data_IF_674147050819
#
_entry.id   IF_674147050819
#
_cell.length_a   1.000
_cell.length_b   1.000
_cell.length_c   1.000
_cell.angle_alpha   90.00
_cell.angle_beta   90.00
_cell.angle_gamma   90.00
#
_symmetry.space_group_name_H-M   'P 1'
#
loop_
_entity.id
_entity.type
_entity.pdbx_description
1 polymer ?
#
# COMPACT_ATOMS: atom_id res chain seq x y z
N UNK A 1 8.79 3.73 -10.84
CA UNK A 1 8.84 4.26 -12.57
C UNK A 1 7.85 3.38 -13.05
N UNK A 2 6.57 4.06 -13.15
CA UNK A 2 5.60 3.67 -14.10
C UNK A 2 6.21 3.92 -15.24
N UNK A 3 4.99 3.37 -16.17
CA UNK A 3 5.53 3.57 -17.62
C UNK A 3 5.34 4.82 -18.32
N UNK A 4 4.35 5.71 -17.74
CA UNK A 4 4.29 7.46 -18.32
C UNK A 4 4.39 8.09 -17.11
N UNK A 5 4.74 7.85 -15.74
CA UNK A 5 5.09 8.34 -14.89
C UNK A 5 6.34 8.52 -14.19
N UNK A 6 6.56 10.01 -13.91
CA UNK A 6 8.03 9.94 -12.88
C UNK A 6 7.39 10.65 -11.40
N UNK A 7 8.11 10.28 -10.90
CA UNK A 7 7.91 11.02 -9.37
C UNK A 7 9.11 11.30 -9.05
N UNK A 8 9.03 12.55 -8.36
CA UNK A 8 10.42 13.80 -8.03
C UNK A 8 9.39 14.10 -6.39
N UNK A 9 11.21 14.14 -5.80
CA UNK A 9 10.68 14.88 -4.39
C UNK A 9 11.19 16.04 -4.90
N UNK A 10 10.17 16.97 -4.33
CA UNK A 10 10.95 18.59 -4.45
C UNK A 10 10.49 19.44 -3.23
N UNK A 11 10.47 20.31 -2.56
CA UNK A 11 9.96 21.47 -1.56
C UNK A 11 10.05 22.81 -2.05
N UNK A 12 8.95 23.61 -1.37
CA UNK A 12 8.78 24.94 -1.86
C UNK A 12 10.10 25.51 -1.82
N UNK A 13 10.31 26.93 -2.56
CA UNK A 13 11.14 27.46 -3.19
C UNK A 13 11.21 28.67 -1.73
N UNK A 14 10.88 28.67 -1.00
CA UNK A 14 10.66 29.72 0.13
C UNK A 14 10.64 28.86 1.34
N UNK A 15 10.46 27.58 1.12
CA UNK A 15 10.04 26.96 2.70
C UNK A 15 11.00 25.37 2.26
N UNK A 16 12.33 25.70 1.98
CA UNK A 16 12.95 24.14 1.99
C UNK A 16 12.13 22.94 2.97
N UNK A 17 11.71 22.75 3.67
CA UNK A 17 11.21 22.30 4.70
C UNK A 17 10.53 21.73 4.32
N UNK A 18 9.70 21.88 3.54
CA UNK A 18 8.48 21.85 3.15
C UNK A 18 8.45 20.32 1.49
N UNK A 19 8.49 19.22 1.85
CA UNK A 19 9.12 18.43 0.71
C UNK A 19 7.57 17.90 0.51
N UNK A 20 7.54 17.84 -0.75
CA UNK A 20 6.28 17.56 -1.64
C UNK A 20 6.68 16.23 -3.19
N UNK A 21 6.16 15.25 -2.97
CA UNK A 21 6.40 14.31 -3.79
C UNK A 21 5.26 14.37 -5.59
N UNK A 22 6.18 14.83 -6.30
CA UNK A 22 5.88 15.77 -7.76
C UNK A 22 5.44 14.43 -8.57
N UNK A 23 4.41 13.83 -8.59
CA UNK A 23 4.00 12.52 -10.03
C UNK A 23 3.60 13.42 -11.14
N UNK A 24 4.88 13.17 -12.21
CA UNK A 24 5.32 14.05 -13.60
C UNK A 24 4.58 12.71 -14.24
N UNK A 25 3.61 13.28 -15.38
CA UNK A 25 2.26 12.44 -16.79
C UNK A 25 2.66 12.84 -17.62
N UNK A 26 3.43 12.64 -18.57
CA UNK A 26 3.64 12.94 -19.74
C UNK A 26 2.15 12.73 -20.71
N UNK A 27 1.76 14.18 -21.03
CA UNK A 27 0.68 14.09 -21.56
C UNK A 27 0.19 12.83 -23.12
N UNK A 28 1.60 13.56 -23.68
CA UNK A 28 1.36 13.12 -25.41
C UNK A 28 2.10 11.30 -25.02
N UNK A 29 2.11 10.59 -24.04
CA UNK A 29 1.93 9.63 -24.02
C UNK A 29 0.36 8.89 -23.11
N UNK A 30 -0.51 9.45 -23.11
CA UNK A 30 -1.34 9.00 -22.83
C UNK A 30 -2.74 9.07 -23.60
N UNK A 31 -3.42 8.16 -24.03
CA UNK A 31 -4.58 8.03 -25.20
C UNK A 31 -5.49 8.70 -23.91
N UNK A 32 -6.88 9.03 -25.19
CA UNK A 32 -7.60 9.53 -24.31
C UNK A 32 -8.53 8.54 -23.09
N UNK A 33 -8.70 7.22 -23.07
CA UNK A 33 -8.76 6.42 -22.01
C UNK A 33 -7.76 6.96 -20.73
N UNK A 34 -6.31 6.64 -20.97
CA UNK A 34 -5.32 7.31 -19.91
C UNK A 34 -5.86 8.49 -18.95
N UNK A 35 -6.25 9.49 -20.40
CA UNK A 35 -6.59 11.01 -19.74
C UNK A 35 -7.25 10.71 -18.66
N UNK A 36 -8.73 10.11 -19.17
CA UNK A 36 -9.94 10.58 -18.72
C UNK A 36 -9.86 9.66 -17.02
N UNK A 37 -9.10 8.43 -16.72
CA UNK A 37 -8.52 7.80 -15.71
C UNK A 37 -7.90 8.96 -14.52
N UNK A 38 -6.49 9.84 -15.30
CA UNK A 38 -5.72 10.21 -14.71
C UNK A 38 -7.07 11.38 -14.08
N UNK A 39 -7.64 11.94 -14.60
CA UNK A 39 -8.83 13.55 -14.51
C UNK A 39 -9.56 12.61 -13.34
N UNK A 40 -10.35 11.17 -13.09
CA UNK A 40 -10.74 10.72 -12.35
C UNK A 40 -10.21 10.41 -11.14
N UNK A 41 -9.23 10.00 -11.40
CA UNK A 41 -7.85 9.52 -10.24
C UNK A 41 -7.41 10.91 -9.74
N UNK A 42 -7.67 12.37 -9.53
CA UNK A 42 -7.26 14.16 -9.48
C UNK A 42 -8.73 14.06 -8.63
N UNK A 43 -9.40 13.84 -9.44
CA UNK A 43 -11.00 14.68 -8.99
C UNK A 43 -11.19 13.55 -7.64
N UNK A 44 -10.89 12.62 -7.54
CA UNK A 44 -10.89 11.50 -6.68
C UNK A 44 -10.52 12.10 -5.16
N UNK A 45 -9.02 12.21 -5.41
CA UNK A 45 -7.97 12.80 -4.35
C UNK A 45 -8.09 14.21 -4.21
N UNK A 46 -8.73 14.89 -5.01
CA UNK A 46 -9.49 16.67 -4.43
C UNK A 46 -10.34 16.31 -3.72
N UNK A 47 -11.21 15.18 -3.52
CA UNK A 47 -12.30 15.39 -2.78
C UNK A 47 -12.21 14.69 -1.69
N UNK A 48 -10.75 14.40 -0.58
CA UNK A 48 -10.40 13.35 0.25
C UNK A 48 -9.61 14.21 0.80
N UNK A 49 -9.70 14.08 2.33
CA UNK A 49 -8.97 14.60 3.26
C UNK A 49 -8.53 13.99 4.45
N UNK A 50 -7.99 12.57 4.70
CA UNK A 50 -7.98 11.36 5.72
C UNK A 50 -6.21 11.40 6.24
N UNK A 51 -6.46 11.21 7.56
CA UNK A 51 -4.73 10.79 8.01
C UNK A 51 -4.09 9.54 6.89
N UNK A 52 -5.11 8.72 6.84
CA UNK A 52 -4.31 7.60 6.26
C UNK A 52 -4.71 7.65 4.82
N UNK A 53 -4.66 8.30 4.38
CA UNK A 53 -4.87 8.95 3.19
C UNK A 53 -3.74 9.45 2.08
N UNK A 54 -3.17 9.64 1.23
CA UNK A 54 -2.01 10.30 0.40
C UNK A 54 -3.17 11.73 0.00
N UNK A 55 -2.58 12.78 0.59
CA UNK A 55 -3.49 14.00 0.52
C UNK A 55 -2.40 14.67 -0.69
N UNK A 56 -3.34 15.15 -1.95
CA UNK A 56 -3.20 15.95 -3.27
C UNK A 56 -3.19 16.97 -2.72
N UNK A 57 -2.02 17.77 -2.63
CA UNK A 57 -2.18 19.42 -2.53
C UNK A 57 -2.44 20.48 -3.45
N UNK A 58 -2.11 20.41 -4.88
CA UNK A 58 -1.69 20.63 -5.74
C UNK A 58 -1.54 19.88 -7.37
N UNK A 59 -2.73 20.53 -8.30
CA UNK A 59 -2.51 19.58 -9.94
C UNK A 59 -1.75 20.81 -10.78
N UNK A 60 -0.60 21.24 -11.64
CA UNK A 60 -0.56 22.01 -12.72
C UNK A 60 -1.04 20.96 -13.62
N UNK A 61 -1.46 21.52 -14.79
CA UNK A 61 -1.08 21.46 -16.07
C UNK A 61 0.20 22.38 -16.64
N UNK A 62 0.26 21.56 -17.58
CA UNK A 62 1.47 22.17 -18.85
C UNK A 62 0.95 21.28 -20.00
N UNK A 63 1.29 22.59 -21.48
CA UNK A 63 1.39 21.72 -22.85
C UNK A 63 2.19 20.25 -22.49
N UNK A 64 3.36 19.77 -22.24
CA UNK A 64 3.43 19.11 -22.31
C UNK A 64 3.13 17.89 -21.14
N UNK A 65 3.00 18.51 -19.87
CA UNK A 65 3.27 17.26 -18.44
C UNK A 65 1.59 17.71 -18.07
N UNK A 66 1.37 16.50 -16.97
CA UNK A 66 0.13 16.78 -15.59
C UNK A 66 0.67 16.84 -14.45
N UNK A 67 1.45 17.08 -13.55
CA UNK A 67 2.17 17.48 -12.32
C UNK A 67 1.08 17.32 -11.32
N UNK A 68 1.22 16.05 -10.33
CA UNK A 68 0.24 16.07 -9.32
C UNK A 68 1.28 16.47 -8.04
N UNK A 69 1.09 17.36 -7.34
CA UNK A 69 2.14 17.91 -6.34
C UNK A 69 1.28 16.90 -5.01
N UNK A 70 1.38 15.90 -4.10
CA UNK A 70 1.02 15.07 -3.16
C UNK A 70 1.97 15.22 -2.16
N UNK A 71 1.44 14.76 -1.15
CA UNK A 71 1.94 14.59 0.64
C UNK A 71 3.42 13.47 0.01
N UNK A 72 4.51 14.04 0.91
CA UNK A 72 5.90 13.45 0.33
C UNK A 72 5.96 12.46 1.94
N UNK A 73 6.19 11.09 1.87
CA UNK A 73 6.19 9.69 2.43
C UNK A 73 7.53 9.56 2.91
N UNK A 74 8.21 10.16 3.80
CA UNK A 74 9.81 9.47 3.79
C UNK A 74 9.82 8.09 3.68
N UNK A 75 9.19 7.28 4.63
CA UNK A 75 9.03 6.16 5.40
C UNK A 75 9.03 4.91 3.86
N UNK A 76 9.44 5.36 2.51
CA UNK A 76 9.04 4.07 1.30
C UNK A 76 7.20 3.84 1.60
N UNK A 77 7.68 2.26 1.03
CA UNK A 77 6.40 1.87 0.85
C UNK A 77 6.25 0.38 1.74
N UNK A 78 5.17 -0.05 2.03
CA UNK A 78 5.18 -1.33 3.27
C UNK A 78 5.58 -2.29 2.74
N UNK A 79 6.00 -2.77 1.62
CA UNK A 79 6.44 -3.48 1.05
C UNK A 79 8.02 -4.13 0.79
N UNK A 80 8.62 -2.37 1.05
CA UNK A 80 10.36 -2.42 1.35
C UNK A 80 10.28 -2.58 3.15
N UNK A 81 9.37 -2.32 3.46
CA UNK A 81 9.96 -2.28 5.03
C UNK A 81 9.18 -3.69 5.94
N UNK A 82 8.94 -4.33 5.45
CA UNK A 82 8.36 -5.98 5.34
C UNK A 82 9.40 -6.55 5.46
N UNK A 83 10.44 -6.33 3.70
CA UNK A 83 11.04 -6.67 3.17
C UNK A 83 13.17 -6.28 4.09
N UNK A 84 12.81 -5.15 4.78
CA UNK A 84 13.62 -4.62 5.57
C UNK A 84 13.50 -4.79 6.75
N UNK A 85 13.09 -5.94 7.39
CA UNK A 85 12.27 -6.02 8.74
C UNK A 85 12.38 -5.03 9.45
N UNK A 86 11.52 -3.66 9.51
CA UNK A 86 11.81 -2.59 9.91
C UNK A 86 12.40 -1.34 9.39
N UNK A 87 13.52 -2.17 8.76
CA UNK A 87 14.95 -1.11 8.45
C UNK A 87 14.24 0.00 7.18
N UNK A 88 13.80 0.77 7.61
CA UNK A 88 14.15 1.59 6.13
C UNK A 88 15.31 2.39 5.94
N UNK A 89 15.35 1.96 4.44
CA UNK A 89 17.19 2.27 4.23
C UNK A 89 17.01 3.55 4.09
N UNK A 90 18.01 4.71 4.11
CA UNK A 90 18.64 6.06 4.29
C UNK A 90 17.67 6.33 2.98
N UNK A 91 17.03 7.16 2.57
CA UNK A 91 16.46 8.02 1.25
C UNK A 91 17.60 8.56 1.20
N UNK A 92 18.40 8.69 0.09
CA UNK A 92 19.49 9.43 -0.59
C UNK A 92 20.51 9.92 -0.17
N UNK A 93 21.47 8.59 0.35
CA UNK A 93 22.67 8.64 0.59
C UNK A 93 23.32 9.49 1.49
N UNK A 94 22.31 9.95 2.15
CA UNK A 94 22.87 10.15 3.61
C UNK A 94 22.97 9.08 4.68
N UNK A 95 24.23 9.19 5.09
CA UNK A 95 24.54 7.96 5.89
C UNK A 95 24.27 7.76 7.40
N UNK A 96 23.07 9.16 7.65
CA UNK A 96 22.44 9.27 9.15
C UNK A 96 21.39 7.97 9.09
N UNK A 97 21.66 7.00 10.09
CA UNK A 97 20.52 6.27 10.46
C UNK A 97 19.48 6.96 10.45
N UNK A 98 18.41 6.45 9.97
CA UNK A 98 17.15 7.07 10.42
C UNK A 98 17.02 6.91 12.00
N UNK A 99 16.58 7.79 12.89
CA UNK A 99 16.60 7.82 14.70
C UNK A 99 15.40 6.98 14.70
N UNK A 100 13.82 6.81 14.07
CA UNK A 100 13.28 6.37 13.67
C UNK A 100 13.30 4.63 13.39
N UNK A 101 14.21 4.39 12.85
CA UNK A 101 14.63 2.81 12.71
C UNK A 101 15.42 2.52 13.92
N UNK A 102 15.89 3.09 14.05
CA UNK A 102 16.48 2.31 15.67
C UNK A 102 16.08 2.91 17.35
N UNK A 103 14.81 3.51 17.19
CA UNK A 103 14.20 3.45 17.84
C UNK A 103 13.14 2.40 17.66
N UNK A 104 12.45 2.30 17.20
CA UNK A 104 11.40 0.83 16.89
C UNK A 104 11.87 -0.28 16.65
N UNK A 105 13.61 -0.15 16.43
CA UNK A 105 14.30 -2.12 16.26
C UNK A 105 13.95 -2.22 17.63
N UNK A 106 14.25 -1.09 18.91
CA UNK A 106 14.60 -1.54 20.38
C UNK A 106 13.23 -2.01 21.16
N UNK A 107 12.01 -1.12 20.67
CA UNK A 107 10.74 -0.98 21.20
C UNK A 107 10.02 -2.26 20.54
N UNK A 108 10.32 -2.16 19.12
CA UNK A 108 9.47 -3.32 18.90
C UNK A 108 10.16 -4.18 17.77
N UNK A 109 10.78 -5.13 18.11
CA UNK A 109 11.59 -6.13 18.06
C UNK A 109 10.47 -7.05 17.35
N UNK A 110 10.96 -7.07 15.68
CA UNK A 110 10.62 -7.69 14.75
C UNK A 110 11.34 -9.77 14.50
N UNK A 111 9.71 -10.02 14.32
CA UNK A 111 10.05 -12.36 14.71
C UNK A 111 11.15 -12.14 13.47
N UNK A 112 12.41 -13.14 13.62
CA UNK A 112 13.64 -13.39 13.52
C UNK A 112 13.19 -14.65 11.70
N UNK A 113 11.85 -14.74 11.67
CA UNK A 113 11.33 -15.75 11.18
C UNK A 113 10.43 -14.77 9.52
N UNK A 114 10.98 -13.65 9.87
CA UNK A 114 9.72 -13.28 8.50
C UNK A 114 8.34 -12.13 9.36
N UNK A 115 8.13 -11.25 8.46
CA UNK A 115 6.97 -10.59 9.34
C UNK A 115 7.32 -8.94 10.21
N UNK A 116 6.08 -8.43 10.54
CA UNK A 116 6.58 -7.37 11.66
C UNK A 116 6.02 -7.86 13.33
N UNK A 117 6.39 -6.77 13.51
CA UNK A 117 5.67 -7.32 15.40
C UNK A 117 4.42 -7.02 14.98
N UNK A 118 3.58 -7.99 16.38
CA UNK A 118 2.66 -7.93 16.70
C UNK A 118 1.94 -6.46 16.48
N UNK A 119 2.20 -5.42 17.66
CA UNK A 119 1.46 -4.19 18.04
C UNK A 119 1.89 -3.24 16.65
N UNK A 120 2.72 -3.52 15.98
CA UNK A 120 2.94 -2.77 14.25
C UNK A 120 1.64 -3.19 13.63
N UNK A 121 1.48 -4.49 13.16
CA UNK A 121 0.54 -4.77 12.55
C UNK A 121 -0.90 -4.80 13.10
N UNK A 122 -1.04 -4.72 14.25
CA UNK A 122 -2.12 -4.06 15.02
C UNK A 122 -2.38 -2.60 14.82
N UNK A 123 -1.91 -1.81 14.46
CA UNK A 123 -1.77 -0.52 14.59
C UNK A 123 -1.68 -0.45 12.74
N UNK A 124 -0.92 -0.74 12.33
CA UNK A 124 -0.71 -0.92 10.64
C UNK A 124 -2.44 -1.20 10.12
N UNK A 125 -2.84 -2.16 10.72
CA UNK A 125 -4.54 -2.48 9.99
C UNK A 125 -5.42 -1.52 10.64
N UNK A 126 -5.52 -1.12 11.91
CA UNK A 126 -6.29 -0.23 12.07
C UNK A 126 -6.14 1.32 11.27
N UNK A 127 -4.55 1.67 10.60
CA UNK A 127 -4.97 2.48 9.76
C UNK A 127 -5.81 2.34 8.86
N UNK A 128 -5.40 1.00 8.07
CA UNK A 128 -5.97 1.12 7.10
C UNK A 128 -7.34 0.63 6.84
N UNK A 129 -7.59 0.35 7.56
CA UNK A 129 -9.28 -0.21 8.09
C UNK A 129 -9.84 1.21 7.77
N UNK A 130 -9.19 2.04 8.62
CA UNK A 130 -9.43 3.39 8.56
C UNK A 130 -9.84 4.44 7.51
N UNK A 131 -8.59 4.34 6.48
CA UNK A 131 -8.60 4.61 5.16
C UNK A 131 -9.90 3.94 4.68
N UNK A 132 -9.93 2.66 4.40
CA UNK A 132 -11.07 1.59 3.53
C UNK A 132 -12.45 2.18 4.08
N UNK A 133 -12.49 2.29 5.24
CA UNK A 133 -14.04 2.86 6.22
C UNK A 133 -13.87 4.07 5.34
N UNK A 134 -13.13 5.27 5.23
CA UNK A 134 -13.56 6.25 4.87
C UNK A 134 -14.45 6.54 3.46
N UNK A 135 -13.13 5.37 2.54
CA UNK A 135 -13.32 5.61 1.02
C UNK A 135 -14.72 4.85 0.80
N UNK A 136 -14.96 4.03 1.28
CA UNK A 136 -16.48 2.92 1.78
C UNK A 136 -17.65 4.18 2.11
N UNK A 137 -16.97 5.57 2.57
CA UNK A 137 -18.19 6.11 3.29
C UNK A 137 -18.41 7.41 1.98
N UNK A 138 -17.42 7.61 0.91
CA UNK A 138 -17.95 7.93 -0.01
C UNK A 138 -18.04 7.37 -1.34
N UNK A 139 -18.42 6.19 -1.30
CA UNK A 139 -18.79 5.03 -2.74
C UNK A 139 -17.70 5.18 -3.17
N UNK A 140 -15.76 4.85 -2.86
CA UNK A 140 -14.88 5.06 -3.35
C UNK A 140 -14.50 3.69 -3.11
N UNK A 141 -14.05 2.56 -4.30
CA UNK A 141 -13.62 1.48 -4.17
C UNK A 141 -12.29 1.61 -4.69
N UNK A 142 -10.89 1.40 -4.11
CA UNK A 142 -9.31 1.85 -4.53
C UNK A 142 -8.73 0.20 -5.35
N UNK A 143 -9.43 -0.91 -5.48
CA UNK A 143 -9.05 -2.00 -6.67
C UNK A 143 -7.36 -2.40 -6.70
N UNK A 144 -6.65 -1.62 -6.41
CA UNK A 144 -5.51 -2.16 -5.99
C UNK A 144 -4.61 -1.62 -4.57
N UNK A 145 -5.45 -1.88 -3.53
CA UNK A 145 -4.55 -2.07 -2.13
C UNK A 145 -3.46 -3.60 -2.42
N UNK A 146 -2.14 -3.18 -2.13
CA UNK A 146 -1.38 -3.65 -2.37
C UNK A 146 -0.26 -2.90 -1.11
N UNK A 147 0.92 -4.00 -0.87
CA UNK A 147 2.04 -2.97 0.37
C UNK A 147 2.80 -1.87 -0.60
N UNK A 148 3.05 -2.30 -1.66
CA UNK A 148 3.47 -1.06 -2.66
C UNK A 148 2.56 0.64 -2.55
N UNK A 149 1.28 0.53 -2.66
CA UNK A 149 0.76 1.44 -2.30
C UNK A 149 0.09 1.97 -1.08
N UNK A 150 0.87 1.23 -0.11
CA UNK A 150 0.67 2.19 1.29
C UNK A 150 2.46 2.53 1.75
N UNK A 151 1.82 3.77 1.63
CA UNK A 151 3.33 4.75 2.33
C UNK A 151 3.66 5.02 3.49
N UNK A 152 4.70 5.05 4.18
CA UNK A 152 4.44 5.39 5.54
C UNK A 152 5.55 7.03 5.76
N UNK A 153 4.89 7.24 6.48
CA UNK A 153 4.56 8.83 6.79
C UNK A 153 5.37 8.86 8.43
N UNK A 154 5.76 9.95 8.94
CA UNK A 154 6.38 10.15 10.18
C UNK A 154 5.43 10.34 10.52
N UNK A 155 4.66 10.07 11.98
CA UNK A 155 3.65 10.99 12.73
C UNK A 155 3.71 12.36 13.27
N UNK A 156 3.18 13.01 12.56
CA UNK A 156 3.51 14.68 12.92
C UNK A 156 2.65 14.94 14.63
N UNK A 157 2.90 16.23 14.94
CA UNK A 157 2.75 16.39 16.37
C UNK A 157 1.20 16.07 16.70
N UNK A 158 0.33 16.43 15.66
CA UNK A 158 -1.46 16.40 15.99
C UNK A 158 -1.49 14.68 16.36
N UNK A 159 -0.80 13.60 15.42
CA UNK A 159 -0.97 12.32 15.69
C UNK A 159 -0.46 12.05 17.09
N UNK A 160 0.95 12.64 17.27
CA UNK A 160 1.83 12.67 18.65
C UNK A 160 0.62 12.90 19.78
N UNK A 161 -0.04 14.11 20.11
CA UNK A 161 -1.24 14.62 20.84
C UNK A 161 -2.05 13.99 20.94
N UNK A 162 -2.66 12.84 19.88
CA UNK A 162 -3.65 12.20 19.70
C UNK A 162 -3.28 10.94 20.87
N UNK A 163 -1.97 10.33 20.94
CA UNK A 163 -1.93 9.76 21.34
C UNK A 163 -1.02 8.17 20.61
N UNK A 164 -0.88 8.35 19.29
CA UNK A 164 -0.02 7.77 17.89
C UNK A 164 1.37 7.19 18.71
N UNK A 165 1.78 5.85 18.75
CA UNK A 165 2.99 5.84 19.27
C UNK A 165 4.21 6.75 18.39
N UNK A 166 5.12 7.68 18.58
CA UNK A 166 6.11 8.06 17.72
C UNK A 166 6.98 6.91 16.86
N UNK A 167 6.94 5.77 17.39
CA UNK A 167 8.16 5.02 16.97
C UNK A 167 7.30 4.70 15.58
N UNK A 168 5.91 4.04 15.39
CA UNK A 168 5.18 3.56 14.55
C UNK A 168 4.62 4.72 13.38
N UNK A 169 4.98 4.34 12.36
CA UNK A 169 4.60 5.30 11.21
C UNK A 169 2.88 4.98 10.76
N UNK A 170 2.85 6.43 10.42
CA UNK A 170 1.59 6.42 9.85
C UNK A 170 1.58 5.25 8.43
N UNK A 171 0.22 5.08 8.20
CA UNK A 171 0.16 4.51 6.82
C UNK A 171 -0.27 5.42 6.08
N UNK A 172 -0.19 5.78 4.95
CA UNK A 172 -0.80 6.51 3.63
C UNK A 172 -1.23 5.53 2.37
N UNK A 173 -2.20 5.09 2.31
CA UNK A 173 -2.64 4.61 0.48
C UNK A 173 -2.73 5.69 0.02
N UNK A 174 -1.90 4.98 -0.95
CA UNK A 174 -1.69 5.87 -2.24
C UNK A 174 -2.13 5.07 -3.63
N UNK A 175 -1.60 5.98 -4.68
CA UNK A 175 -1.96 5.50 -6.15
C UNK A 175 -3.51 4.93 -6.32
N UNK A 176 -3.89 5.94 -6.79
CA UNK A 176 -5.79 6.04 -6.65
C UNK A 176 -5.95 5.99 -8.44
N UNK A 177 -5.43 5.23 -9.54
CA UNK A 177 -5.17 4.93 -10.97
C UNK A 177 -6.13 3.87 -11.02
N UNK A 178 -6.59 3.14 -10.28
CA UNK A 178 -7.56 2.49 -10.33
C UNK A 178 -8.86 2.52 -9.84
N UNK A 179 -8.75 3.44 -8.84
CA UNK A 179 -10.05 3.66 -7.62
C UNK A 179 -11.06 4.42 -8.99
N UNK A 180 -12.57 3.81 -8.25
CA UNK A 180 -13.60 4.18 -8.60
C UNK A 180 -14.96 4.58 -8.05
N UNK A 181 -15.92 5.23 -8.12
CA UNK A 181 -16.91 5.78 -7.67
C UNK A 181 -17.58 4.50 -7.48
N UNK A 182 -18.45 3.78 -6.71
CA UNK A 182 -18.93 2.08 -6.58
C UNK A 182 -20.31 2.44 -5.96
N UNK A 183 -21.27 2.87 -5.82
CA UNK A 183 -22.64 3.13 -5.03
C UNK A 183 -22.55 1.74 -3.97
N UNK A 184 -22.92 1.54 -3.24
CA UNK A 184 -23.19 0.28 -2.38
C UNK A 184 -24.43 -0.97 -2.84
N UNK A 185 -25.06 -0.27 -4.04
CA UNK A 185 -25.82 -0.95 -4.96
C UNK A 185 -25.46 -1.47 -6.45
N UNK A 186 -24.05 -1.02 -6.68
CA UNK A 186 -23.65 -1.30 -7.90
C UNK A 186 -22.08 -2.34 -8.00
N UNK A 187 -22.04 -2.91 -9.07
CA UNK A 187 -21.24 -3.83 -9.32
C UNK A 187 -20.53 -3.45 -10.47
N UNK A 188 -19.19 -3.92 -10.43
CA UNK A 188 -17.90 -3.36 -10.94
C UNK A 188 -17.75 -4.80 -12.11
N UNK A 189 -17.06 -4.31 -13.32
CA UNK A 189 -16.55 -5.43 -14.14
C UNK A 189 -15.34 -5.54 -14.78
N UNK A 190 -14.12 -5.09 -14.29
CA UNK A 190 -13.08 -4.64 -14.62
C UNK A 190 -11.45 -4.92 -14.30
N UNK A 191 -10.89 -6.21 -14.83
CA UNK A 191 -9.65 -6.43 -14.41
C UNK A 191 -8.73 -5.84 -14.17
N UNK A 192 -8.57 -4.88 -13.10
CA UNK A 192 -7.44 -4.31 -12.48
C UNK A 192 -6.60 -3.73 -11.20
N UNK A 193 -5.79 -3.92 -11.10
CA UNK A 193 -4.69 -3.61 -9.59
C UNK A 193 -3.66 -5.31 -10.22
N UNK A 194 -3.25 -5.69 -8.98
CA UNK A 194 -2.19 -6.36 -8.50
C UNK A 194 -2.31 -7.92 -8.38
N UNK A 195 -2.61 -8.82 -9.37
CA UNK A 195 -3.24 -9.91 -9.31
C UNK A 195 -2.76 -10.63 -7.79
N UNK A 196 -1.70 -10.75 -6.85
CA UNK A 196 -1.60 -11.27 -5.77
C UNK A 196 -2.79 -10.81 -4.58
N UNK A 197 -3.04 -10.20 -4.74
CA UNK A 197 -3.75 -8.76 -3.81
C UNK A 197 -5.48 -9.19 -4.48
N UNK A 198 -4.99 -9.17 -5.98
CA UNK A 198 -7.08 -8.89 -6.33
C UNK A 198 -7.92 -10.58 -5.46
N UNK A 199 -9.30 -9.89 -5.36
CA UNK A 199 -10.61 -11.22 -5.06
C UNK A 199 -10.99 -12.21 -5.62
N UNK A 200 -10.86 -13.17 -5.45
CA UNK A 200 -11.32 -14.10 -6.62
C UNK A 200 -12.09 -13.86 -7.61
N UNK A 201 -13.00 -13.01 -7.12
CA UNK A 201 -14.35 -12.53 -7.82
C UNK A 201 -13.50 -11.70 -9.26
N UNK A 202 -12.69 -10.99 -8.63
CA UNK A 202 -11.97 -10.35 -9.76
C UNK A 202 -11.48 -11.12 -10.69
N UNK A 203 -10.29 -12.03 -9.98
CA UNK A 203 -9.65 -13.19 -11.43
C UNK A 203 -10.59 -13.90 -11.86
N UNK A 204 -12.00 -14.07 -11.76
CA UNK A 204 -12.73 -14.79 -12.77
C UNK A 204 -13.47 -13.73 -13.35
N UNK A 205 -13.29 -12.86 -13.50
CA UNK A 205 -14.13 -11.47 -14.41
C UNK A 205 -15.60 -11.27 -13.96
N UNK A 206 -16.04 -11.59 -12.63
CA UNK A 206 -17.05 -11.19 -12.26
C UNK A 206 -17.52 -10.19 -12.03
N UNK A 207 -18.38 -9.50 -11.30
CA UNK A 207 -18.98 -8.52 -10.83
C UNK A 207 -18.59 -8.72 -9.42
N UNK A 208 -18.27 -7.42 -9.05
CA UNK A 208 -17.30 -7.27 -7.73
C UNK A 208 -17.78 -6.14 -7.08
N UNK A 209 -17.94 -5.36 -5.58
CA UNK A 209 -18.23 -4.72 -4.70
C UNK A 209 -17.44 -4.24 -4.14
N UNK A 210 -17.41 -3.31 -3.16
CA UNK A 210 -16.38 -2.66 -2.16
C UNK A 210 -15.50 -3.79 -1.51
N UNK A 211 -16.32 -5.11 -1.52
CA UNK A 211 -15.82 -6.29 -0.49
C UNK A 211 -14.11 -6.43 -1.47
N UNK A 212 -14.24 -6.64 -2.44
CA UNK A 212 -12.51 -6.69 -2.92
C UNK A 212 -11.72 -6.25 -2.59
N UNK A 213 -12.16 -4.86 -1.78
CA UNK A 213 -10.76 -4.10 -1.02
C UNK A 213 -10.23 -5.07 0.42
N UNK A 214 -11.54 -5.36 0.91
CA UNK A 214 -11.59 -6.43 1.95
C UNK A 214 -10.70 -7.81 2.05
N UNK A 215 -10.60 -8.48 0.77
CA UNK A 215 -9.57 -9.49 0.15
C UNK A 215 -8.56 -8.93 0.44
N UNK A 216 -8.15 -7.50 -0.41
CA UNK A 216 -7.03 -6.87 -0.57
C UNK A 216 -6.45 -6.71 0.97
N UNK A 217 -7.03 -5.80 1.63
CA UNK A 217 -6.93 -5.84 3.28
C UNK A 217 -6.50 -7.04 3.90
N UNK A 218 -7.10 -8.26 3.86
CA UNK A 218 -6.69 -9.39 4.30
C UNK A 218 -5.31 -10.43 3.64
N UNK A 219 -5.00 -10.17 2.44
CA UNK A 219 -3.80 -10.60 1.49
C UNK A 219 -2.57 -9.73 2.49
N UNK A 220 -2.74 -8.20 2.27
CA UNK A 220 -1.60 -7.64 2.98
C UNK A 220 -1.56 -7.56 4.46
N UNK A 221 -2.58 -8.22 5.28
CA UNK A 221 -2.43 -8.36 6.91
C UNK A 221 -0.86 -9.67 6.80
N UNK A 222 -1.74 -10.46 5.91
CA UNK A 222 -0.95 -11.86 5.95
C UNK A 222 0.05 -11.72 5.58
N UNK A 223 0.93 -10.93 4.83
CA UNK A 223 2.23 -10.52 4.17
C UNK A 223 2.43 -9.48 5.73
N UNK A 224 2.29 -8.99 6.48
CA UNK A 224 2.81 -7.85 7.61
C UNK A 224 3.07 -8.84 8.39
N UNK A 225 1.97 -9.74 8.74
CA UNK A 225 2.33 -11.03 9.87
C UNK A 225 3.33 -12.43 9.46
N UNK A 226 3.39 -12.79 8.17
CA UNK A 226 4.47 -13.66 7.84
C UNK A 226 5.73 -13.45 6.89
N UNK A 227 5.47 -11.94 6.18
CA UNK A 227 7.03 -11.73 5.93
C UNK A 227 6.80 -12.11 4.10
N UNK A 228 5.46 -12.55 3.77
CA UNK A 228 4.89 -12.79 2.29
C UNK A 228 4.00 -12.86 1.85
N UNK A 229 3.49 -12.87 0.25
CA UNK A 229 1.80 -13.18 0.55
C UNK A 229 1.22 -14.01 0.52
N UNK A 230 -0.40 -14.01 0.74
CA UNK A 230 -0.67 -15.83 0.92
C UNK A 230 -0.82 -16.62 0.04
N UNK A 231 -0.86 -16.17 -1.07
CA UNK A 231 -0.45 -16.85 -2.00
C UNK A 231 0.47 -16.69 -3.19
N UNK A 232 1.09 -17.22 -4.18
CA UNK A 232 2.30 -17.24 -4.94
C UNK A 232 2.10 -17.62 -6.36
N UNK A 233 1.87 -17.02 -7.18
CA UNK A 233 1.99 -17.80 -8.41
C UNK A 233 2.27 -16.92 -9.75
N UNK A 234 3.25 -17.82 -10.89
CA UNK A 234 3.47 -17.08 -11.70
C UNK A 234 2.75 -15.97 -12.83
N UNK A 235 1.28 -16.59 -13.16
CA UNK A 235 0.24 -15.78 -13.24
C UNK A 235 -1.49 -15.69 -12.82
N UNK A 236 -2.31 -15.14 -13.21
CA UNK A 236 -3.45 -14.79 -12.68
C UNK A 236 -4.23 -16.69 -12.09
N UNK A 237 -4.02 -17.43 -13.36
CA UNK A 237 -4.67 -18.02 -13.78
C UNK A 237 -4.76 -19.01 -12.54
N UNK A 238 -3.20 -19.35 -12.41
CA UNK A 238 -2.60 -20.39 -11.46
C UNK A 238 -2.78 -19.70 -10.20
N UNK A 239 -2.90 -18.45 -10.09
CA UNK A 239 -3.34 -17.81 -8.91
C UNK A 239 -5.10 -18.29 -8.13
N UNK A 240 -5.95 -17.88 -9.18
CA UNK A 240 -7.15 -18.33 -9.25
C UNK A 240 -7.26 -19.71 -8.59
N UNK A 241 -6.18 -20.68 -9.02
CA UNK A 241 -6.61 -22.18 -9.05
C UNK A 241 -5.85 -22.90 -7.54
N UNK A 242 -5.43 -21.85 -7.23
CA UNK A 242 -4.41 -22.11 -5.66
C UNK A 242 -5.17 -21.58 -4.76
N UNK A 243 -6.38 -20.84 -5.34
CA UNK A 243 -7.41 -19.89 -4.08
C UNK A 243 -8.30 -21.06 -3.62
N UNK A 244 -8.80 -21.36 -4.93
CA UNK A 244 -9.91 -22.43 -4.99
C UNK A 244 -9.40 -24.27 -4.81
N UNK A 245 -8.67 -24.37 -4.79
CA UNK A 245 -8.01 -25.64 -4.25
C UNK A 245 -7.20 -26.20 -2.98
N UNK A 246 -7.24 -24.66 -2.60
CA UNK A 246 -7.04 -24.54 -1.03
C UNK A 246 -8.13 -24.47 -0.03
N UNK A 247 -9.75 -25.01 -0.69
CA UNK A 247 -10.63 -24.57 -0.07
C UNK A 247 -10.97 -23.75 0.98
N UNK A 248 -10.06 -22.17 0.68
CA UNK A 248 -9.79 -20.89 1.25
C UNK A 248 -9.12 -21.51 2.41
N UNK A 249 -8.13 -22.47 2.82
CA UNK A 249 -7.24 -22.24 3.60
C UNK A 249 -6.12 -21.62 3.12
N UNK A 250 -6.07 -21.09 4.62
CA UNK A 250 -4.96 -20.03 4.07
C UNK A 250 -3.69 -20.82 5.02
N UNK A 251 -2.67 -21.16 5.16
CA UNK A 251 -1.56 -21.90 5.63
C UNK A 251 -0.59 -21.00 6.40
N UNK A 252 -1.05 -20.50 7.38
CA UNK A 252 0.00 -20.04 8.82
C UNK A 252 1.34 -21.08 8.73
N UNK A 253 2.25 -20.24 9.27
CA UNK A 253 3.65 -21.45 9.58
C UNK A 253 3.60 -21.60 10.63
N UNK A 254 2.76 -21.54 12.12
CA UNK A 254 2.77 -21.93 13.04
C UNK A 254 1.83 -23.63 12.77
N UNK A 255 1.09 -23.52 11.81
CA UNK A 255 0.33 -24.66 11.51
C UNK A 255 0.92 -25.94 10.95
N UNK A 256 2.37 -25.55 10.81
CA UNK A 256 3.17 -26.75 9.69
C UNK A 256 3.31 -27.86 11.62
N UNK A 257 3.52 -29.16 10.67
CA UNK A 257 3.74 -30.35 11.52
C UNK A 257 4.84 -29.84 11.73
N UNK A 258 5.22 -30.86 13.00
CA UNK A 258 6.94 -30.44 13.69
C UNK A 258 7.83 -31.12 12.48
N UNK A 259 7.45 -32.54 12.08
CA UNK A 259 8.04 -32.95 11.14
C UNK A 259 8.59 -32.00 10.00
N UNK A 260 7.32 -30.82 9.33
CA UNK A 260 7.97 -29.87 8.44
C UNK A 260 8.98 -29.01 8.93
N UNK A 261 8.87 -28.61 10.46
CA UNK A 261 9.88 -27.68 10.67
C UNK A 261 11.43 -28.51 11.31
N UNK A 262 11.47 -29.61 11.58
CA UNK A 262 12.47 -30.37 11.07
C UNK A 262 13.46 -30.73 9.70
N UNK A 263 12.59 -30.83 8.89
CA UNK A 263 12.98 -30.95 7.51
C UNK A 263 13.51 -29.46 7.21
N UNK A 264 13.11 -28.56 7.18
CA UNK A 264 13.69 -27.06 7.06
C UNK A 264 15.04 -26.43 7.48
N UNK A 265 14.83 -26.77 9.13
CA UNK A 265 16.18 -27.06 10.07
C UNK A 265 17.49 -27.89 9.57
N UNK A 266 16.95 -29.29 8.85
CA UNK A 266 17.93 -29.77 8.33
C UNK A 266 18.40 -29.47 6.69
N UNK A 267 17.55 -28.71 6.16
CA UNK A 267 17.98 -28.15 4.73
C UNK A 267 19.15 -26.71 4.82
N UNK A 268 18.87 -26.01 6.46
CA UNK A 268 19.92 -25.22 6.61
C UNK A 268 21.18 -25.46 7.07
N UNK A 269 21.29 -26.38 7.73
CA UNK A 269 22.53 -27.22 7.50
C UNK A 269 23.63 -27.68 6.68
#
# INVERSE_FOLDING_TARGET
>A
KGSFALVYRAHHISKPEQLVAVKSVVRQKLSPKLLENLEGEISILKSMRHTNIVDLRDCIYTDEHIHLMMEYCPGGDLSQYIRMHGNVAPWDGDAGANPLAAAQRSKFPHPEYGGLNEQMVRSFLAQLVSAVRFLRSKDIVHRDIKPQNLLLQIPDDECLASGHPPEIPLIKVADFGFARSLPATSLAKTLCGSPLYMAPEILRYEKYDAKADLWSVGAVLYEMCVGRPPFRASNHVELLRRIEHGNDRIKFPDERSEQSLAKDAMRRK
#
